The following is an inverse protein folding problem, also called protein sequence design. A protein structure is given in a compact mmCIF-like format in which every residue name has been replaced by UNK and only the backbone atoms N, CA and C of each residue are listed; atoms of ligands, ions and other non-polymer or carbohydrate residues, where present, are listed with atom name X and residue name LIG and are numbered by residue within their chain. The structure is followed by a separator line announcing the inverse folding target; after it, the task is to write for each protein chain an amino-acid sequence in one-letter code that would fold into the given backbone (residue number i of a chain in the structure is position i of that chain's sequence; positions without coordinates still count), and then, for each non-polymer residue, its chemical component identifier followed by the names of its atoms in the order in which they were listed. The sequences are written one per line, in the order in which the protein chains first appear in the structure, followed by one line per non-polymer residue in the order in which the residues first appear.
data_IF_412479326124
#
_entry.id   IF_412479326124
#
_cell.length_a   1.000
_cell.length_b   1.000
_cell.length_c   1.000
_cell.angle_alpha   90.00
_cell.angle_beta   90.00
_cell.angle_gamma   90.00
#
_symmetry.space_group_name_H-M   'P 1'
#
loop_
_entity.id
_entity.type
_entity.pdbx_description
1 polymer ?
#
# COMPACT_ATOMS: atom_id res chain seq x y z
N UNK A 1 -23.71 6.80 -18.81
CA UNK A 1 -23.96 8.02 -17.67
C UNK A 1 -22.93 7.80 -16.45
N UNK A 2 -21.99 8.70 -16.70
CA UNK A 2 -20.79 8.41 -15.25
C UNK A 2 -21.68 8.93 -13.87
N UNK A 3 -22.17 7.75 -13.09
CA UNK A 3 -22.47 8.36 -12.05
C UNK A 3 -21.71 9.25 -11.06
N UNK A 4 -21.91 10.41 -10.30
CA UNK A 4 -21.58 11.19 -10.08
C UNK A 4 -21.10 10.78 -8.77
N UNK A 5 -19.76 10.93 -8.29
CA UNK A 5 -19.67 10.95 -6.54
C UNK A 5 -20.67 10.94 -5.55
N UNK A 6 -20.59 10.27 -4.38
CA UNK A 6 -21.84 10.56 -3.54
C UNK A 6 -21.04 11.36 -2.39
N UNK A 7 -21.89 12.45 -2.22
CA UNK A 7 -21.07 12.90 -0.85
C UNK A 7 -21.13 12.28 0.42
N UNK A 8 -20.66 12.43 1.66
CA UNK A 8 -21.09 12.10 2.74
C UNK A 8 -22.03 11.78 3.35
N UNK A 9 -23.32 12.70 3.32
CA UNK A 9 -24.76 12.76 3.21
C UNK A 9 -25.35 12.06 2.58
N UNK A 10 -24.80 11.57 1.32
CA UNK A 10 -25.80 10.62 0.31
C UNK A 10 -25.06 9.27 1.22
N UNK A 11 -23.83 8.90 1.27
CA UNK A 11 -23.14 7.77 1.54
C UNK A 11 -24.20 7.26 2.99
N UNK A 12 -24.37 8.24 3.94
CA UNK A 12 -24.77 7.79 5.06
C UNK A 12 -26.65 7.29 5.18
N UNK A 13 -27.03 8.10 4.54
CA UNK A 13 -28.41 7.69 3.57
C UNK A 13 -28.17 6.84 2.70
N UNK A 14 -27.26 6.35 1.85
CA UNK A 14 -27.40 4.64 1.11
C UNK A 14 -26.73 3.34 2.33
N UNK A 15 -26.25 4.13 3.29
CA UNK A 15 -26.05 2.95 4.49
C UNK A 15 -27.24 2.65 5.28
N UNK A 16 -28.38 4.05 5.73
CA UNK A 16 -29.22 3.41 6.29
C UNK A 16 -30.70 3.02 5.56
N UNK A 17 -30.62 3.65 4.00
CA UNK A 17 -32.00 2.87 3.72
C UNK A 17 -31.90 1.77 2.67
N UNK A 18 -30.75 1.69 2.12
CA UNK A 18 -30.27 0.73 1.56
C UNK A 18 -29.51 -0.78 1.81
N UNK A 19 -28.89 -0.41 3.61
CA UNK A 19 -27.99 -1.38 3.78
C UNK A 19 -29.29 -1.70 4.91
N UNK A 20 -30.04 -0.83 5.72
CA UNK A 20 -30.18 -1.38 6.34
C UNK A 20 -29.55 -0.85 8.28
N UNK A 21 -28.28 0.00 7.51
CA UNK A 21 -27.50 -0.20 8.94
C UNK A 21 -28.13 1.62 9.83
N UNK A 22 -28.27 1.22 10.99
CA UNK A 22 -28.51 2.64 11.91
C UNK A 22 -27.41 3.60 12.17
N UNK A 23 -27.51 4.35 11.33
CA UNK A 23 -26.32 5.42 11.29
C UNK A 23 -27.16 6.80 11.09
N UNK A 24 -26.66 7.51 12.30
CA UNK A 24 -27.16 9.45 11.95
C UNK A 24 -26.78 10.31 12.83
N UNK A 25 -26.58 11.25 12.71
CA UNK A 25 -25.99 12.60 13.26
C UNK A 25 -24.92 13.03 12.62
N UNK A 26 -24.37 14.15 13.54
CA UNK A 26 -22.42 14.69 13.21
C UNK A 26 -21.53 13.46 13.74
N UNK A 27 -21.58 13.16 14.95
CA UNK A 27 -21.19 12.18 15.56
C UNK A 27 -20.86 10.97 14.05
N UNK A 28 -21.78 10.15 14.10
CA UNK A 28 -21.26 9.12 13.24
C UNK A 28 -20.55 9.95 11.55
N UNK A 29 -21.53 10.65 11.13
CA UNK A 29 -21.41 11.75 9.92
C UNK A 29 -19.27 12.05 10.25
N UNK A 30 -19.23 12.45 11.13
CA UNK A 30 -17.49 12.49 11.49
C UNK A 30 -16.72 11.67 11.58
N UNK A 31 -17.03 10.47 12.55
CA UNK A 31 -16.25 9.14 11.97
C UNK A 31 -16.19 8.22 10.75
N UNK A 32 -17.32 8.38 10.13
CA UNK A 32 -17.82 8.15 8.44
C UNK A 32 -16.65 8.71 7.51
N UNK A 33 -16.15 10.55 7.89
CA UNK A 33 -15.24 10.91 7.35
C UNK A 33 -13.74 10.46 7.05
N UNK A 34 -13.64 9.79 8.93
CA UNK A 34 -12.34 9.69 9.18
C UNK A 34 -12.10 8.04 8.66
N UNK A 35 -13.17 7.49 8.99
CA UNK A 35 -12.97 5.60 8.44
C UNK A 35 -12.50 6.07 7.25
N UNK A 36 -13.25 6.97 6.32
CA UNK A 36 -13.71 6.29 4.85
C UNK A 36 -14.78 5.25 4.73
N UNK A 37 -15.97 5.57 3.51
CA UNK A 37 -16.93 4.90 3.30
C UNK A 37 -16.18 3.28 2.45
N UNK A 38 -15.07 3.40 1.69
CA UNK A 38 -14.45 2.32 0.73
C UNK A 38 -13.33 1.95 1.98
N UNK A 39 -12.75 2.01 2.59
CA UNK A 39 -11.48 1.56 3.61
C UNK A 39 -12.62 0.89 4.80
N UNK A 40 -13.03 1.79 5.02
CA UNK A 40 -14.08 1.40 6.60
C UNK A 40 -15.10 0.22 6.32
N UNK A 41 -16.23 1.15 6.32
CA UNK A 41 -17.55 0.41 6.25
C UNK A 41 -17.37 -0.73 4.97
N UNK A 42 -17.33 -0.31 3.51
CA UNK A 42 -16.94 -1.28 2.64
C UNK A 42 -15.66 -2.65 2.62
N UNK A 43 -14.98 -2.04 3.24
CA UNK A 43 -13.61 -2.75 3.51
C UNK A 43 -14.08 -4.08 4.45
N UNK A 44 -14.55 -3.57 5.89
CA UNK A 44 -14.88 -4.46 6.84
C UNK A 44 -15.90 -5.34 6.71
N UNK A 45 -16.61 -5.35 5.66
CA UNK A 45 -18.24 -5.94 5.21
C UNK A 45 -18.24 -7.41 4.74
N UNK A 46 -17.16 -7.30 3.57
CA UNK A 46 -16.35 -8.83 3.12
C UNK A 46 -15.49 -9.44 4.12
N UNK A 47 -15.60 -11.01 3.95
CA UNK A 47 -15.18 -11.76 4.86
C UNK A 47 -14.83 -12.57 3.42
N UNK A 48 -13.28 -13.11 3.67
CA UNK A 48 -12.50 -13.78 2.66
C UNK A 48 -12.82 -13.60 1.03
N UNK A 49 -13.93 -13.61 0.38
CA UNK A 49 -14.46 -13.50 -0.89
C UNK A 49 -15.88 -12.37 -1.11
N UNK A 50 -16.22 -11.42 -2.18
CA UNK A 50 -17.24 -10.60 -2.40
C UNK A 50 -18.56 -11.36 -1.75
N UNK A 51 -18.79 -12.61 -1.85
CA UNK A 51 -19.88 -13.87 -1.46
C UNK A 51 -20.62 -13.67 0.07
N UNK A 52 -19.40 -13.37 0.99
CA UNK A 52 -19.60 -13.28 2.29
C UNK A 52 -19.55 -11.61 2.59
N UNK A 53 -20.52 -11.59 3.29
CA UNK A 53 -20.68 -10.24 3.90
C UNK A 53 -20.83 -10.30 5.19
N UNK A 54 -20.46 -9.52 5.92
CA UNK A 54 -21.12 -8.93 7.33
C UNK A 54 -22.40 -8.30 7.46
N UNK A 55 -23.65 -8.82 7.54
CA UNK A 55 -24.42 -7.60 7.93
C UNK A 55 -24.28 -6.47 9.56
N UNK A 56 -23.90 -5.69 9.70
CA UNK A 56 -23.96 -4.59 10.30
C UNK A 56 -25.51 -4.22 10.63
N UNK A 57 -25.64 -3.87 11.86
CA UNK A 57 -27.21 -3.56 12.48
C UNK A 57 -26.55 -1.90 12.24
N UNK A 58 -25.87 -1.88 13.05
CA UNK A 58 -25.36 -0.17 13.51
C UNK A 58 -23.89 0.32 13.13
N UNK A 59 -23.92 1.29 13.10
CA UNK A 59 -22.89 2.41 12.25
C UNK A 59 -21.37 1.77 13.46
N UNK A 60 -22.04 2.27 15.26
CA UNK A 60 -20.98 1.00 16.36
C UNK A 60 -20.23 -0.23 16.02
N UNK A 61 -20.87 -0.97 15.22
CA UNK A 61 -20.44 -2.34 15.36
C UNK A 61 -19.34 -2.07 14.14
N UNK A 62 -19.31 -1.15 13.35
CA UNK A 62 -18.46 -1.32 11.98
C UNK A 62 -17.36 -0.28 12.87
N UNK A 63 -17.79 0.73 14.05
CA UNK A 63 -16.67 1.19 14.34
C UNK A 63 -15.86 0.62 15.19
N UNK A 64 -16.61 0.03 16.06
CA UNK A 64 -15.81 -1.12 16.98
C UNK A 64 -14.41 -1.90 16.35
N UNK A 65 -14.65 -2.56 14.99
CA UNK A 65 -13.97 -3.41 14.27
C UNK A 65 -12.63 -2.66 13.91
N UNK A 66 -13.12 -1.11 13.48
CA UNK A 66 -11.95 -0.38 12.87
C UNK A 66 -11.21 0.41 13.97
N UNK A 67 -11.76 0.44 15.60
CA UNK A 67 -11.07 0.76 16.27
C UNK A 67 -10.12 -0.47 16.65
N UNK A 68 -10.53 -1.58 16.86
CA UNK A 68 -10.15 -3.01 16.59
C UNK A 68 -8.75 -3.07 15.50
N UNK A 69 -9.04 -3.15 14.67
CA UNK A 69 -8.17 -3.19 13.46
C UNK A 69 -6.87 -1.92 13.56
N UNK A 70 -7.29 -0.13 14.07
CA UNK A 70 -6.56 0.13 14.89
C UNK A 70 -5.35 0.02 15.80
N UNK A 71 -6.32 0.00 16.89
CA UNK A 71 -5.08 -0.92 17.65
C UNK A 71 -3.92 -1.93 17.22
N UNK A 72 -4.69 -3.27 16.26
CA UNK A 72 -3.70 -4.08 16.06
C UNK A 72 -2.85 -3.19 15.24
N UNK A 73 -2.68 -2.51 14.56
CA UNK A 73 -2.06 -1.48 13.51
C UNK A 73 -0.74 -1.31 14.40
N UNK A 74 -1.35 -0.02 15.28
CA UNK A 74 -0.66 0.60 16.44
C UNK A 74 0.31 -0.35 17.18
N UNK A 75 -0.42 -1.75 17.40
CA UNK A 75 0.78 -2.69 18.26
C UNK A 75 2.25 -3.21 17.45
N UNK A 76 1.39 -3.48 16.16
CA UNK A 76 2.52 -4.07 14.87
C UNK A 76 3.57 -3.12 13.92
N UNK A 77 3.02 -2.33 13.77
CA UNK A 77 3.63 -1.34 12.54
C UNK A 77 4.66 -0.76 13.34
N UNK A 78 5.29 -0.02 14.65
CA UNK A 78 6.41 -0.02 14.98
C UNK A 78 7.21 -0.93 14.72
N UNK A 79 7.15 -2.67 15.39
CA UNK A 79 8.09 -3.60 14.36
C UNK A 79 8.42 -3.94 13.50
N UNK A 80 6.75 -4.02 12.43
CA UNK A 80 7.29 -4.63 11.35
C UNK A 80 8.12 -3.27 10.54
N UNK A 81 8.17 -1.81 10.94
CA UNK A 81 9.39 -1.03 10.38
C UNK A 81 10.38 -1.01 11.09
N UNK A 82 10.37 -1.72 12.08
CA UNK A 82 12.05 -1.70 12.70
C UNK A 82 12.64 -3.26 11.95
N UNK A 83 11.67 -4.45 11.28
CA UNK A 83 12.25 -6.04 10.58
C UNK A 83 12.80 -4.84 9.35
N UNK A 84 11.81 -3.96 9.02
CA UNK A 84 11.60 -3.80 7.09
C UNK A 84 13.07 -2.82 7.41
N UNK A 85 13.44 -2.12 8.21
CA UNK A 85 15.09 -1.16 8.14
C UNK A 85 15.59 -2.42 8.21
N UNK A 86 15.78 -3.02 9.37
CA UNK A 86 17.07 -4.18 9.51
C UNK A 86 17.38 -4.62 8.22
N UNK A 87 16.20 -5.56 8.02
CA UNK A 87 16.25 -6.54 6.76
C UNK A 87 17.12 -5.10 5.35
N UNK A 88 16.49 -4.21 5.16
CA UNK A 88 17.08 -3.13 4.50
C UNK A 88 18.89 -3.03 4.07
N UNK A 89 18.99 -2.71 5.73
CA UNK A 89 20.18 -2.52 6.09
C UNK A 89 21.17 -3.95 5.84
N UNK A 90 21.10 -5.16 5.96
CA UNK A 90 21.39 -6.60 6.14
C UNK A 90 21.66 -6.52 4.69
N UNK A 91 20.63 -6.36 3.90
CA UNK A 91 20.81 -6.84 2.32
C UNK A 91 21.59 -5.48 1.20
N UNK A 92 21.63 -4.80 1.73
CA UNK A 92 22.61 -3.46 1.48
C UNK A 92 24.30 -3.92 1.68
N UNK A 93 24.04 -4.22 3.10
CA UNK A 93 25.77 -4.47 3.71
C UNK A 93 26.35 -5.92 2.49
N UNK A 94 25.42 -6.84 2.40
CA UNK A 94 25.83 -7.99 1.44
C UNK A 94 26.32 -7.29 0.18
N UNK A 95 25.06 -6.65 -0.62
CA UNK A 95 25.53 -6.42 -1.80
C UNK A 95 26.54 -5.46 -2.03
N UNK A 96 26.83 -4.48 -1.54
CA UNK A 96 28.28 -3.58 -1.23
C UNK A 96 29.45 -4.54 -0.51
N UNK A 97 29.51 -5.42 0.02
CA UNK A 97 31.00 -6.31 0.53
C UNK A 97 30.60 -7.09 -0.87
N UNK A 98 29.61 -7.84 -1.82
CA UNK A 98 29.93 -8.88 -2.62
C UNK A 98 30.11 -7.72 -3.83
N UNK A 99 29.64 -6.71 -3.72
CA UNK A 99 30.20 -5.43 -5.10
C UNK A 99 31.73 -4.61 -4.75
N UNK A 100 32.05 -4.78 -4.22
CA UNK A 100 33.75 -3.59 -3.85
C UNK A 100 33.47 -2.75 -3.81
N UNK A 101 32.22 -2.22 -3.48
CA UNK A 101 31.75 -0.80 -4.69
C UNK A 101 30.42 -0.41 -3.91
N UNK A 102 30.47 0.72 -3.84
CA UNK A 102 29.35 2.02 -3.74
C UNK A 102 29.01 2.65 -4.63
N UNK A 103 29.41 2.02 -5.81
CA UNK A 103 28.69 2.82 -7.17
C UNK A 103 27.87 2.11 -7.56
N UNK A 104 26.53 2.43 -8.01
CA UNK A 104 25.78 2.03 -8.88
C UNK A 104 25.87 0.75 -9.95
N UNK A 105 26.43 1.68 -10.86
CA UNK A 105 27.05 1.04 -12.12
C UNK A 105 27.81 -0.03 -12.17
N UNK A 106 28.88 -0.35 -10.83
CA UNK A 106 29.76 -1.42 -10.26
C UNK A 106 29.18 -2.37 -10.03
N UNK A 107 27.92 -2.11 -8.90
CA UNK A 107 27.35 -3.22 -8.37
C UNK A 107 26.23 -3.75 -9.43
N UNK A 108 26.21 -2.69 -10.45
CA UNK A 108 24.56 -3.57 -11.14
C UNK A 108 25.37 -4.31 -12.18
N UNK A 109 26.90 -3.66 -12.61
CA UNK A 109 27.59 -5.00 -13.64
C UNK A 109 28.09 -6.08 -12.58
N UNK A 110 28.70 -5.89 -11.83
CA UNK A 110 28.89 -7.09 -11.06
C UNK A 110 28.15 -7.79 -10.51
N UNK A 111 27.08 -7.68 -9.94
CA UNK A 111 25.54 -8.52 -9.31
C UNK A 111 24.88 -9.00 -10.15
N UNK A 112 24.57 -7.78 -11.29
CA UNK A 112 23.26 -8.31 -11.79
C UNK A 112 23.70 -8.42 -13.56
N UNK A 113 22.60 -9.15 -14.36
CA UNK A 113 22.97 -9.41 -15.75
C UNK A 113 23.12 -8.12 -16.40
N UNK A 114 24.25 -7.76 -17.01
CA UNK A 114 24.33 -6.64 -17.35
C UNK A 114 23.77 -6.22 -18.97
N UNK A 115 23.33 -5.54 -19.27
CA UNK A 115 22.35 -5.09 -20.69
C UNK A 115 23.53 -5.59 -21.81
N UNK A 116 24.86 -5.01 -21.53
CA UNK A 116 25.44 -5.13 -22.34
C UNK A 116 25.97 -6.88 -22.70
N UNK A 117 25.71 -7.23 -22.23
CA UNK A 117 25.48 -8.64 -22.81
C UNK A 117 24.97 -9.39 -23.66
N UNK A 118 23.91 -8.20 -24.22
CA UNK A 118 23.25 -8.31 -25.15
C UNK A 118 23.30 -8.07 -26.31
N UNK A 119 22.92 -8.44 -27.63
CA UNK A 119 23.19 -7.39 -29.10
C UNK A 119 22.41 -6.06 -29.08
N UNK A 120 23.30 -5.34 -29.36
CA UNK A 120 22.20 -3.97 -29.37
C UNK A 120 21.18 -3.52 -30.29
N UNK A 121 19.90 -3.08 -29.63
CA UNK A 121 18.69 -3.63 -30.41
C UNK A 121 18.04 -4.31 -30.38
N UNK A 122 18.51 -5.80 -29.79
CA UNK A 122 17.63 -6.92 -29.83
C UNK A 122 16.30 -6.69 -28.79
N UNK A 123 15.15 -7.27 -28.88
CA UNK A 123 14.36 -7.28 -27.36
C UNK A 123 14.97 -7.59 -25.71
N UNK A 124 15.96 -8.37 -25.76
CA UNK A 124 16.41 -8.14 -24.63
C UNK A 124 17.61 -7.43 -24.11
N UNK A 125 18.31 -7.03 -24.82
CA UNK A 125 19.37 -5.78 -24.82
C UNK A 125 18.05 -4.46 -24.51
N UNK A 126 17.11 -4.40 -25.03
CA UNK A 126 15.74 -3.56 -24.60
C UNK A 126 15.16 -3.55 -22.82
N UNK A 127 14.75 -4.62 -22.69
CA UNK A 127 14.31 -5.46 -21.73
C UNK A 127 15.60 -5.07 -20.67
N UNK A 128 16.68 -5.17 -20.59
CA UNK A 128 17.64 -5.42 -19.38
C UNK A 128 17.81 -3.79 -19.47
N UNK A 129 18.30 -2.77 -20.50
CA UNK A 129 18.37 -1.36 -20.37
C UNK A 129 16.99 -1.23 -19.31
N UNK A 130 15.92 -1.01 -20.02
CA UNK A 130 15.17 -0.85 -18.97
C UNK A 130 14.42 -1.19 -17.66
N UNK A 131 15.25 -2.08 -17.74
CA UNK A 131 15.10 -2.98 -15.58
C UNK A 131 16.08 -1.89 -15.18
N UNK A 132 17.95 -1.81 -15.80
CA UNK A 132 18.63 -1.01 -14.98
C UNK A 132 17.86 0.18 -14.96
N UNK A 133 17.28 1.03 -16.22
CA UNK A 133 16.69 2.40 -15.72
C UNK A 133 15.72 2.88 -14.46
N UNK A 134 14.61 1.29 -14.46
CA UNK A 134 13.62 1.78 -13.64
C UNK A 134 14.69 1.14 -12.11
N UNK A 135 15.52 0.34 -11.74
CA UNK A 135 16.04 0.30 -11.15
C UNK A 135 16.60 1.86 -10.44
N UNK A 136 17.22 2.46 -11.32
CA UNK A 136 18.21 3.56 -11.10
C UNK A 136 17.37 4.66 -10.81
N UNK A 137 16.61 4.88 -10.70
CA UNK A 137 14.94 5.99 -11.09
C UNK A 137 14.57 5.68 -9.54
N UNK A 138 14.41 4.63 -9.02
CA UNK A 138 13.81 4.00 -7.49
C UNK A 138 15.07 4.16 -7.00
N UNK A 139 16.11 3.88 -6.91
CA UNK A 139 17.28 4.21 -6.06
C UNK A 139 17.72 5.83 -5.99
N UNK A 140 16.96 6.64 -6.79
CA UNK A 140 17.38 7.94 -6.78
C UNK A 140 16.27 8.62 -6.09
N UNK A 141 14.99 7.98 -6.20
CA UNK A 141 14.02 8.94 -5.62
C UNK A 141 14.22 8.33 -3.76
N UNK A 142 14.41 7.13 -3.81
CA UNK A 142 14.62 6.81 -2.10
C UNK A 142 15.92 7.65 -1.73
N UNK A 143 16.60 7.83 -2.09
CA UNK A 143 17.76 8.85 -1.88
C UNK A 143 17.70 10.36 -1.95
N UNK A 144 16.37 10.91 -2.26
CA UNK A 144 15.95 12.30 -2.21
C UNK A 144 14.95 12.27 -1.11
N UNK A 145 14.47 11.09 -0.23
CA UNK A 145 13.05 10.93 0.84
C UNK A 145 14.02 10.82 1.92
N UNK A 146 15.51 11.16 2.28
CA UNK A 146 16.36 10.74 3.13
C UNK A 146 17.14 12.09 3.22
N UNK A 147 17.20 12.95 2.42
CA UNK A 147 17.84 14.26 2.74
C UNK A 147 16.83 15.36 3.57
#
# INVERSE_FOLDING_TARGET
MKKKPKSINALMAYMRDEKGLSISGSSDKKKLRYMGYFHGYKGYRFHNNPANTYAFNSFDEVQAIYDFDMAIKTMFYPEIMFLETAFKNYVLEVILEDAESKRFANIYAKLLTDYKAYPIGSNDYKKAINKRMNLRNKAVSYTHLTL
#
